data_IF_028650089990
#
_entry.id   IF_028650089990
#
_cell.length_a   1.000
_cell.length_b   1.000
_cell.length_c   1.000
_cell.angle_alpha   90.00
_cell.angle_beta   90.00
_cell.angle_gamma   90.00
#
_symmetry.space_group_name_H-M   'P 1'
#
loop_
_entity.id
_entity.type
_entity.pdbx_description
1 polymer ?
#
# COMPACT_ATOMS: atom_id res chain seq x y z
N UNK A 1 -5.97 -9.72 -8.89
CA UNK A 1 -4.53 -10.29 -8.86
C UNK A 1 -3.67 -9.01 -8.33
N UNK A 2 -3.83 -7.86 -8.65
CA UNK A 2 -3.07 -6.39 -7.96
C UNK A 2 -2.89 -6.43 -6.33
N UNK A 3 -4.33 -6.38 -6.00
CA UNK A 3 -4.80 -6.35 -4.43
C UNK A 3 -4.00 -7.03 -3.62
N UNK A 4 -3.97 -8.43 -4.16
CA UNK A 4 -2.93 -9.40 -3.19
C UNK A 4 -1.71 -8.71 -3.12
N UNK A 5 -0.77 -8.39 -4.08
CA UNK A 5 0.60 -7.83 -4.72
C UNK A 5 0.67 -6.70 -3.48
N UNK A 6 0.35 -5.83 -2.85
CA UNK A 6 0.02 -4.52 -2.22
C UNK A 6 0.07 -4.90 -1.00
N UNK A 7 -0.62 -5.58 -0.37
CA UNK A 7 -0.85 -6.06 0.77
C UNK A 7 0.63 -6.39 1.34
N UNK A 8 0.97 -6.95 0.30
CA UNK A 8 2.39 -7.65 1.12
C UNK A 8 3.73 -6.74 1.74
N UNK A 9 3.70 -5.35 1.35
CA UNK A 9 4.68 -4.16 1.11
C UNK A 9 4.41 -3.71 2.75
N UNK A 10 3.40 -2.83 3.39
CA UNK A 10 3.24 -2.36 4.54
C UNK A 10 3.37 -3.11 5.96
N UNK A 11 3.72 -4.76 6.01
CA UNK A 11 3.43 -5.13 7.42
C UNK A 11 4.44 -5.93 7.71
N UNK A 12 5.63 -5.76 8.74
CA UNK A 12 6.73 -6.37 9.18
C UNK A 12 6.45 -7.72 8.84
N UNK A 13 5.20 -8.53 9.09
CA UNK A 13 5.03 -10.03 8.80
C UNK A 13 4.18 -10.31 7.57
N UNK A 14 3.70 -9.43 6.84
CA UNK A 14 3.02 -9.67 5.40
C UNK A 14 1.75 -9.77 5.79
N UNK A 15 0.67 -10.25 4.84
CA UNK A 15 -0.56 -10.27 4.61
C UNK A 15 -1.05 -11.98 5.17
N UNK A 16 -0.37 -12.71 5.21
CA UNK A 16 -0.53 -14.02 5.70
C UNK A 16 -0.50 -14.05 7.71
N UNK A 17 0.64 -13.34 7.84
CA UNK A 17 0.07 -12.65 9.86
C UNK A 17 -0.74 -12.39 9.84
N UNK A 18 -2.03 -11.11 9.37
CA UNK A 18 -2.78 -10.21 9.63
C UNK A 18 -3.87 -11.21 9.65
N UNK A 19 -4.27 -12.10 8.11
CA UNK A 19 -4.95 -12.81 7.98
C UNK A 19 -5.06 -14.53 8.48
N UNK A 20 -4.02 -14.69 9.71
CA UNK A 20 -3.69 -15.81 9.43
C UNK A 20 -3.82 -16.76 8.33
N UNK A 21 -3.01 -16.79 7.50
CA UNK A 21 -3.06 -17.69 5.92
C UNK A 21 -1.72 -18.49 6.08
N UNK A 22 -1.49 -19.44 6.40
CA UNK A 22 -0.15 -20.31 5.39
C UNK A 22 -0.43 -20.27 4.22
N UNK A 23 0.17 -19.64 3.50
CA UNK A 23 0.27 -20.00 1.98
C UNK A 23 1.53 -21.70 1.82
N UNK A 24 1.07 -22.06 0.87
CA UNK A 24 2.30 -23.15 0.29
C UNK A 24 3.25 -22.55 -0.21
N UNK A 25 3.26 -21.46 -1.20
CA UNK A 25 3.92 -20.36 -1.81
C UNK A 25 3.88 -19.19 -1.41
N UNK A 26 4.78 -18.67 -1.06
CA UNK A 26 5.44 -17.16 -1.20
C UNK A 26 5.99 -16.71 -2.38
N UNK A 27 5.27 -15.30 -2.91
CA UNK A 27 6.37 -14.69 -3.62
C UNK A 27 6.64 -13.18 -3.27
N UNK A 28 7.99 -12.41 -3.01
CA UNK A 28 8.47 -11.22 -2.48
C UNK A 28 8.53 -10.21 -4.20
N UNK A 29 8.44 -9.01 -3.45
CA UNK A 29 9.19 -8.40 -4.07
C UNK A 29 8.97 -6.95 -3.58
N UNK A 30 9.22 -6.00 -4.23
CA UNK A 30 9.23 -4.23 -4.32
C UNK A 30 9.83 -3.89 -3.58
N UNK A 31 9.57 -3.65 -2.43
CA UNK A 31 10.22 -3.11 -1.24
C UNK A 31 11.64 -4.32 -0.78
N UNK A 32 12.04 -5.30 -0.78
CA UNK A 32 12.55 -6.18 -0.26
C UNK A 32 14.04 -5.80 -0.99
N UNK A 33 13.89 -5.07 -2.50
CA UNK A 33 14.82 -4.89 -3.32
C UNK A 33 15.96 -3.48 -2.57
N UNK A 34 15.29 -2.78 -1.60
CA UNK A 34 15.76 -1.45 -1.38
C UNK A 34 15.80 -0.25 -2.39
N UNK A 35 14.58 -0.47 -3.35
CA UNK A 35 14.85 0.36 -4.52
C UNK A 35 15.32 -0.38 -6.05
N UNK A 36 15.99 -1.25 -5.37
CA UNK A 36 16.10 -1.99 -6.47
C UNK A 36 15.54 -3.13 -7.43
N UNK A 37 15.39 -3.53 -8.68
CA UNK A 37 14.40 -4.78 -9.08
C UNK A 37 15.23 -6.11 -8.23
N UNK A 38 14.34 -6.63 -7.50
CA UNK A 38 14.33 -7.76 -6.78
C UNK A 38 13.11 -8.45 -7.12
N UNK A 39 12.84 -9.60 -7.01
CA UNK A 39 11.66 -10.80 -6.60
C UNK A 39 12.20 -11.98 -5.84
N UNK A 40 11.65 -12.71 -4.59
CA UNK A 40 12.02 -13.61 -3.83
C UNK A 40 10.88 -14.32 -4.25
N UNK A 41 10.68 -15.81 -3.93
CA UNK A 41 9.54 -16.48 -3.84
C UNK A 41 10.23 -18.03 -2.44
N UNK A 42 9.43 -18.66 -1.74
CA UNK A 42 9.73 -19.43 -0.96
C UNK A 42 8.70 -19.93 -0.43
N UNK A 43 8.68 -21.18 -0.13
CA UNK A 43 7.06 -22.06 0.83
C UNK A 43 7.82 -23.41 1.30
N UNK A 44 6.90 -24.39 1.58
CA UNK A 44 7.06 -25.55 1.40
C UNK A 44 8.38 -26.04 0.99
N UNK A 45 8.74 -26.75 1.66
CA UNK A 45 10.24 -27.93 1.51
C UNK A 45 10.29 -28.88 0.58
N UNK A 46 8.89 -29.52 0.57
CA UNK A 46 8.58 -30.66 -0.14
C UNK A 46 8.36 -29.89 -1.81
N UNK A 47 8.13 -28.80 -2.18
CA UNK A 47 8.07 -27.52 -3.25
C UNK A 47 8.99 -27.39 -3.62
N UNK A 48 10.15 -26.75 -2.43
CA UNK A 48 10.92 -25.60 -2.85
C UNK A 48 12.26 -26.91 -3.41
N UNK A 49 12.26 -28.16 -2.59
CA UNK A 49 13.19 -29.57 -3.15
C UNK A 49 13.12 -29.48 -4.65
N UNK A 50 12.23 -29.29 -5.44
CA UNK A 50 11.52 -29.44 -6.72
C UNK A 50 12.83 -28.61 -7.15
N UNK A 51 13.43 -27.93 -7.07
CA UNK A 51 14.39 -27.03 -7.84
C UNK A 51 15.51 -27.14 -7.76
N UNK A 52 16.20 -27.27 -9.40
CA UNK A 52 17.39 -27.17 -9.50
C UNK A 52 18.75 -27.05 -8.52
N UNK A 53 19.57 -27.02 -7.72
CA UNK A 53 19.97 -29.15 -8.21
C UNK A 53 19.68 -30.22 -7.55
N UNK A 54 18.78 -30.04 -6.92
CA UNK A 54 18.29 -30.97 -6.00
C UNK A 54 17.06 -31.66 -6.79
N UNK A 55 15.85 -30.45 -7.57
CA UNK A 55 15.13 -31.52 -8.60
C UNK A 55 15.33 -31.30 -9.80
N UNK A 56 14.12 -31.23 -10.39
CA UNK A 56 14.17 -31.20 -11.78
C UNK A 56 13.98 -29.65 -12.72
N UNK A 57 13.60 -28.72 -11.71
CA UNK A 57 12.72 -27.52 -11.94
C UNK A 57 14.04 -26.63 -12.22
N UNK A 58 14.37 -26.54 -13.71
CA UNK A 58 15.47 -24.96 -14.10
C UNK A 58 14.47 -23.78 -13.40
N UNK A 59 15.15 -23.04 -12.42
CA UNK A 59 15.05 -21.54 -12.62
C UNK A 59 15.98 -20.40 -12.67
N UNK A 60 16.48 -19.85 -12.93
CA UNK A 60 17.52 -18.62 -13.71
C UNK A 60 17.10 -17.57 -13.95
N UNK A 61 17.79 -16.38 -13.49
CA UNK A 61 18.00 -14.88 -14.33
C UNK A 61 19.10 -14.58 -13.97
N UNK A 62 19.60 -13.62 -15.27
CA UNK A 62 20.48 -12.85 -15.73
C UNK A 62 20.93 -12.21 -14.02
N UNK A 63 20.24 -11.51 -13.76
CA UNK A 63 20.28 -10.45 -12.64
C UNK A 63 19.86 -11.16 -10.48
N UNK A 64 19.52 -11.79 -10.89
CA UNK A 64 19.53 -13.04 -9.60
C UNK A 64 20.83 -13.04 -8.99
N UNK A 65 19.92 -12.67 -7.53
CA UNK A 65 21.07 -12.57 -6.27
C UNK A 65 22.52 -11.99 -6.87
N UNK A 66 22.34 -10.74 -7.66
CA UNK A 66 23.17 -9.51 -7.76
C UNK A 66 23.65 -8.88 -6.87
N UNK A 67 24.88 -8.19 -6.04
CA UNK A 67 25.15 -8.21 -5.35
C UNK A 67 25.12 -6.89 -4.71
N UNK A 68 24.53 -6.27 -5.49
CA UNK A 68 24.01 -4.66 -5.11
C UNK A 68 22.71 -4.70 -5.16
N UNK A 69 21.64 -5.61 -5.72
CA UNK A 69 20.23 -5.41 -4.83
C UNK A 69 20.35 -6.29 -3.89
N UNK A 70 21.10 -7.56 -3.55
CA UNK A 70 21.19 -7.68 -2.35
C UNK A 70 21.66 -6.53 -1.38
N UNK A 71 22.85 -6.61 -1.33
CA UNK A 71 22.98 -5.51 -0.53
C UNK A 71 22.07 -4.52 -0.11
N UNK A 72 21.43 -3.99 -0.96
CA UNK A 72 20.35 -2.94 -0.78
C UNK A 72 19.63 -3.38 -0.13
N UNK A 73 18.79 -4.28 -0.63
CA UNK A 73 17.58 -5.42 0.50
C UNK A 73 18.04 -5.72 1.63
N UNK A 74 19.00 -6.17 1.89
CA UNK A 74 19.10 -6.57 3.35
C UNK A 74 19.48 -5.43 3.90
N UNK A 75 20.33 -4.43 3.57
CA UNK A 75 20.42 -2.67 4.12
C UNK A 75 18.70 -2.22 4.62
N UNK A 76 17.97 -2.04 3.56
CA UNK A 76 16.89 -1.66 4.21
C UNK A 76 15.59 -2.75 5.16
N UNK A 77 16.09 -3.93 5.10
CA UNK A 77 15.46 -4.89 5.89
C UNK A 77 16.18 -4.55 7.16
N UNK A 78 16.94 -4.32 7.65
CA UNK A 78 18.04 -4.31 8.71
C UNK A 78 17.31 -2.53 9.33
N UNK A 79 17.06 -2.00 8.19
CA UNK A 79 16.63 -0.33 8.92
C UNK A 79 15.34 -0.69 9.09
N UNK A 80 14.48 -1.53 8.67
CA UNK A 80 13.04 -1.48 9.02
C UNK A 80 12.69 -2.24 10.32
N UNK A 81 13.72 -3.30 10.48
CA UNK A 81 13.57 -4.22 12.09
C UNK A 81 13.96 -3.11 13.29
N UNK A 82 15.16 -2.38 13.04
CA UNK A 82 15.54 -1.53 13.96
C UNK A 82 14.78 0.03 14.49
N UNK A 83 13.51 0.39 12.74
CA UNK A 83 12.77 1.73 13.20
C UNK A 83 11.52 1.26 13.77
N UNK A 84 11.19 -0.18 13.54
CA UNK A 84 10.13 -0.81 13.57
C UNK A 84 8.64 0.22 13.58
N UNK A 85 8.54 0.72 12.19
CA UNK A 85 7.62 2.04 11.76
C UNK A 85 6.39 1.59 11.79
N UNK A 86 5.53 0.40 11.84
CA UNK A 86 4.37 -0.02 11.34
C UNK A 86 3.13 0.52 12.27
N UNK A 87 3.30 0.72 13.13
CA UNK A 87 2.15 0.79 14.73
C UNK A 87 2.34 2.72 14.20
N UNK A 88 3.58 3.28 14.15
CA UNK A 88 3.84 4.69 14.01
C UNK A 88 3.04 5.13 12.58
N UNK A 89 2.67 3.95 11.20
CA UNK A 89 2.32 4.45 10.01
C UNK A 89 0.59 4.08 10.41
N UNK A 90 0.64 3.01 11.05
CA UNK A 90 -0.87 2.60 11.04
C UNK A 90 -1.42 3.83 12.03
N UNK A 91 -1.02 4.33 12.74
CA UNK A 91 -1.79 5.56 13.40
C UNK A 91 -1.73 6.68 12.92
N UNK A 92 -0.75 6.97 12.15
CA UNK A 92 -0.57 8.19 10.80
C UNK A 92 -1.90 8.25 9.90
N UNK A 93 -2.09 6.97 9.58
CA UNK A 93 -3.12 6.56 8.33
C UNK A 93 -4.34 6.85 8.47
N UNK A 94 -4.77 6.20 9.90
CA UNK A 94 -5.92 6.26 10.55
C UNK A 94 -6.33 7.78 10.74
N UNK A 95 -5.47 8.70 11.90
CA UNK A 95 -5.45 9.89 11.63
C UNK A 95 -5.55 10.66 10.52
N UNK A 96 -5.14 10.68 9.29
CA UNK A 96 -4.82 11.21 8.40
C UNK A 96 -6.76 10.66 7.78
N UNK A 97 -7.08 9.46 7.56
CA UNK A 97 -8.45 9.28 7.23
C UNK A 97 -9.87 9.34 7.86
N UNK A 98 -9.58 9.43 8.94
CA UNK A 98 -10.88 9.64 9.64
C UNK A 98 -10.83 11.50 9.75
N UNK A 99 -9.90 12.06 9.85
CA UNK A 99 -10.02 13.61 9.31
C UNK A 99 -10.44 13.95 7.99
N UNK A 100 -10.40 12.61 6.64
CA UNK A 100 -10.81 13.13 5.90
C UNK A 100 -12.18 12.78 5.51
N UNK A 101 -12.14 11.94 5.90
CA UNK A 101 -13.79 10.98 6.21
C UNK A 101 -14.86 12.14 7.08
N UNK A 102 -14.35 13.04 8.14
CA UNK A 102 -14.95 13.98 8.76
C UNK A 102 -15.23 15.10 8.02
N UNK A 103 -14.13 15.55 7.06
CA UNK A 103 -14.33 16.62 6.46
C UNK A 103 -15.20 16.49 5.14
N UNK A 104 -14.99 15.13 4.47
CA UNK A 104 -16.36 14.69 3.39
C UNK A 104 -17.81 14.91 4.32
N UNK A 105 -17.66 14.53 5.42
CA UNK A 105 -19.06 14.19 5.72
C UNK A 105 -19.91 15.66 6.45
N UNK A 106 -19.07 17.05 6.43
CA UNK A 106 -19.42 18.29 6.34
C UNK A 106 -19.94 18.97 5.17
N UNK A 107 -19.08 18.21 4.18
CA UNK A 107 -20.00 18.23 2.99
C UNK A 107 -21.04 17.59 2.24
N UNK A 108 -21.30 16.84 2.82
CA UNK A 108 -22.76 16.19 2.83
C UNK A 108 -21.91 14.66 1.56
N UNK A 109 -20.60 14.45 1.52
CA UNK A 109 -20.13 13.49 0.67
C UNK A 109 -20.20 12.12 0.89
N UNK A 110 -20.47 11.23 0.43
CA UNK A 110 -20.56 9.73 0.74
C UNK A 110 -18.91 9.74 1.07
N UNK A 111 -18.39 9.16 1.59
CA UNK A 111 -17.11 8.45 1.71
C UNK A 111 -16.57 7.11 2.19
N UNK A 112 -16.23 6.71 2.05
CA UNK A 112 -15.39 5.01 2.57
C UNK A 112 -13.95 4.97 2.82
N UNK A 113 -13.96 3.85 3.58
CA UNK A 113 -11.99 3.76 3.74
C UNK A 113 -11.33 2.59 4.69
N UNK A 114 -10.27 1.98 3.72
CA UNK A 114 -9.79 1.48 4.78
C UNK A 114 -8.24 1.48 5.31
N UNK A 115 -7.25 1.00 5.98
CA UNK A 115 -6.05 0.86 5.89
C UNK A 115 -5.53 -0.27 6.65
N UNK A 116 -4.21 -0.63 6.75
CA UNK A 116 -3.79 -1.32 7.13
C UNK A 116 -2.25 -0.93 7.03
N UNK A 117 -1.46 -0.87 8.38
CA UNK A 117 0.02 -0.23 8.63
C UNK A 117 0.00 1.06 7.43
N UNK A 118 0.60 1.51 6.72
CA UNK A 118 1.19 2.53 5.69
C UNK A 118 0.10 2.47 5.17
N UNK A 119 -0.80 1.59 4.23
CA UNK A 119 -1.03 1.67 3.19
C UNK A 119 -2.96 1.95 3.45
N UNK A 120 -3.30 2.47 2.41
CA UNK A 120 -4.88 3.13 2.15
C UNK A 120 -5.31 2.93 1.21
N UNK A 121 -6.81 2.72 1.27
CA UNK A 121 -7.50 3.09 0.24
C UNK A 121 -8.93 3.77 0.60
N UNK A 122 -9.56 4.43 -0.51
CA UNK A 122 -10.71 5.43 -0.03
C UNK A 122 -11.71 5.50 -1.30
N UNK A 123 -12.93 5.62 -1.31
CA UNK A 123 -14.01 5.75 -2.14
C UNK A 123 -14.57 6.33 -2.09
N UNK A 124 -15.71 7.16 -3.29
CA UNK A 124 -16.95 7.71 -3.20
C UNK A 124 -18.31 7.13 -3.15
N UNK A 125 -18.28 6.24 -1.62
CA UNK A 125 -19.41 5.66 -1.85
C UNK A 125 -19.38 5.52 -0.15
N UNK A 126 -21.05 5.35 0.18
CA UNK A 126 -21.23 5.58 1.40
C UNK A 126 -20.92 4.11 2.30
N UNK A 127 -20.87 3.02 1.55
CA UNK A 127 -20.45 1.57 1.99
C UNK A 127 -19.06 1.49 1.47
N UNK A 128 -17.87 1.15 2.32
CA UNK A 128 -17.13 0.10 2.08
C UNK A 128 -16.92 -0.99 1.05
N UNK A 129 -16.24 -0.95 -0.42
CA UNK A 129 -16.34 -1.76 -1.30
C UNK A 129 -15.46 -3.17 -0.59
N UNK A 130 -16.07 -4.18 -0.97
CA UNK A 130 -15.40 -4.94 -0.42
C UNK A 130 -15.14 -6.04 -1.86
N UNK A 131 -15.41 -5.74 -2.90
CA UNK A 131 -14.88 -6.55 -3.79
C UNK A 131 -14.83 -5.47 -5.31
N UNK A 132 -14.70 -6.06 -6.55
CA UNK A 132 -14.26 -5.37 -7.58
C UNK A 132 -15.24 -4.56 -8.00
N UNK A 133 -16.55 -5.12 -8.17
CA UNK A 133 -18.04 -4.76 -9.11
C UNK A 133 -18.84 -3.61 -8.06
N UNK A 134 -17.84 -3.75 -6.26
CA UNK A 134 -18.57 -2.48 -5.41
C UNK A 134 -17.76 -1.65 -5.98
N UNK A 135 -16.57 -1.36 -6.21
CA UNK A 135 -15.76 -0.51 -6.94
C UNK A 135 -15.79 0.73 -7.38
N UNK A 136 -16.24 -0.36 -8.81
CA UNK A 136 -17.22 0.20 -10.03
C UNK A 136 -17.79 1.11 -9.54
N UNK A 137 -19.07 0.43 -8.56
CA UNK A 137 -20.05 1.24 -8.55
C UNK A 137 -20.18 3.25 -7.64
N UNK A 138 -18.77 2.77 -7.27
CA UNK A 138 -18.01 4.17 -6.85
C UNK A 138 -18.27 5.39 -7.63
N UNK A 139 -18.63 6.94 -6.70
CA UNK A 139 -18.88 7.64 -8.29
C UNK A 139 -17.14 8.03 -8.39
N UNK A 140 -17.31 7.90 -9.97
CA UNK A 140 -16.09 7.85 -10.23
C UNK A 140 -15.70 9.31 -10.89
N UNK A 141 -16.68 10.16 -11.33
CA UNK A 141 -16.80 11.58 -11.64
C UNK A 141 -16.57 12.01 -10.56
N UNK A 142 -16.68 12.00 -9.25
CA UNK A 142 -16.34 12.92 -8.17
C UNK A 142 -15.27 12.52 -7.51
N UNK A 143 -14.29 11.09 -7.47
CA UNK A 143 -13.44 10.61 -7.64
C UNK A 143 -12.22 11.46 -8.61
N UNK A 144 -12.36 11.64 -9.69
CA UNK A 144 -11.38 12.67 -10.53
C UNK A 144 -11.82 14.34 -10.11
N UNK A 145 -12.86 14.77 -9.66
CA UNK A 145 -12.63 16.05 -9.30
C UNK A 145 -12.18 16.15 -7.72
N UNK A 146 -12.12 15.37 -6.98
CA UNK A 146 -11.77 15.33 -5.60
C UNK A 146 -10.00 15.11 -6.12
N UNK A 147 -9.30 14.47 -6.80
CA UNK A 147 -8.63 14.02 -7.14
C UNK A 147 -7.58 15.02 -8.20
N UNK A 148 -7.99 15.62 -9.10
CA UNK A 148 -7.54 16.89 -9.61
C UNK A 148 -7.64 18.03 -8.78
N UNK A 149 -8.49 18.42 -7.74
CA UNK A 149 -8.35 19.47 -6.92
C UNK A 149 -7.40 19.39 -6.05
N UNK A 150 -6.96 18.56 -5.45
CA UNK A 150 -5.80 17.38 -4.33
C UNK A 150 -4.49 17.91 -5.36
N UNK A 151 -4.54 17.62 -6.70
CA UNK A 151 -3.11 17.60 -7.29
C UNK A 151 -3.20 19.02 -7.96
N UNK A 152 -3.90 20.03 -8.12
CA UNK A 152 -3.56 21.68 -7.96
C UNK A 152 -3.41 21.96 -6.76
N UNK A 153 -3.41 21.66 -5.37
CA UNK A 153 -3.50 21.96 -4.12
C UNK A 153 -2.27 21.52 -3.91
N UNK A 154 -1.39 20.65 -4.60
CA UNK A 154 0.02 19.96 -4.32
C UNK A 154 0.23 18.95 -3.19
N UNK A 155 -1.43 18.03 -3.47
CA UNK A 155 -1.42 16.46 -3.14
C UNK A 155 -1.25 15.43 -3.92
N UNK A 156 -0.48 15.06 -4.24
CA UNK A 156 -0.56 13.68 -5.13
C UNK A 156 -1.27 12.33 -4.32
N UNK A 157 -2.45 12.20 -4.87
CA UNK A 157 -3.28 10.53 -4.10
C UNK A 157 -2.83 9.90 -5.46
N UNK A 158 -2.97 8.31 -5.12
CA UNK A 158 -3.43 7.17 -6.32
C UNK A 158 -3.85 7.96 -6.88
N UNK A 159 -3.95 7.88 -8.88
CA UNK A 159 -4.26 8.62 -9.37
C UNK A 159 -6.02 7.41 -10.41
N UNK A 160 -6.38 6.34 -9.23
CA UNK A 160 -7.34 5.71 -9.75
C UNK A 160 -7.78 5.41 -8.16
N UNK A 161 -9.22 5.02 -8.61
CA UNK A 161 -9.98 4.42 -7.48
C UNK A 161 -9.40 2.57 -7.18
N UNK A 162 -8.76 2.34 -7.90
CA UNK A 162 -8.28 0.82 -7.90
C UNK A 162 -7.27 0.59 -7.01
N UNK A 163 -6.77 1.73 -6.84
CA UNK A 163 -5.06 2.31 -6.21
C UNK A 163 -4.92 2.05 -4.57
N UNK A 164 -4.11 1.47 -4.37
CA UNK A 164 -4.22 1.70 -2.81
C UNK A 164 -2.97 3.56 -2.74
N UNK A 165 -3.06 3.95 -1.74
CA UNK A 165 -2.32 4.89 -1.20
C UNK A 165 -1.36 4.57 -0.21
N UNK A 166 0.01 5.48 0.04
CA UNK A 166 0.78 4.56 0.75
C UNK A 166 1.69 5.89 1.97
N UNK A 167 1.65 5.61 3.33
CA UNK A 167 2.38 6.67 3.98
C UNK A 167 3.19 6.26 4.03
N UNK A 168 4.92 6.83 4.07
CA UNK A 168 6.05 6.36 4.07
C UNK A 168 6.70 6.95 6.09
N UNK A 169 7.84 5.89 6.09
CA UNK A 169 8.52 6.31 7.30
C UNK A 169 8.72 8.16 7.24
N UNK A 170 9.12 8.62 6.66
CA UNK A 170 9.51 10.00 6.12
C UNK A 170 8.25 11.00 6.85
N UNK A 171 6.58 10.38 6.03
CA UNK A 171 5.71 11.26 6.63
C UNK A 171 5.38 11.59 7.95
N UNK A 172 5.11 12.55 8.63
CA UNK A 172 5.23 12.64 9.99
C UNK A 172 3.40 13.62 10.35
N UNK A 173 3.55 13.72 11.84
CA UNK A 173 1.84 14.55 11.85
C UNK A 173 1.76 15.68 11.04
N UNK A 174 2.95 16.61 11.12
CA UNK A 174 2.74 17.73 10.56
C UNK A 174 2.72 17.73 8.81
N UNK A 175 2.65 17.52 8.07
CA UNK A 175 2.89 16.83 7.03
C UNK A 175 1.59 16.66 6.40
N UNK A 176 1.05 15.71 7.05
CA UNK A 176 -0.49 15.49 7.59
C UNK A 176 -1.49 16.40 8.00
N UNK A 177 -0.95 16.54 8.52
CA UNK A 177 -2.02 18.40 9.08
C UNK A 177 -1.90 19.26 7.89
N UNK A 178 -0.87 19.54 7.41
CA UNK A 178 -0.59 20.42 5.78
C UNK A 178 -1.42 19.66 4.81
N UNK A 179 -1.77 18.00 4.64
CA UNK A 179 -2.46 17.79 3.40
C UNK A 179 -3.90 17.59 3.68
N UNK A 180 -4.30 17.63 5.26
CA UNK A 180 -5.41 18.01 6.03
C UNK A 180 -5.78 19.41 5.60
N UNK A 181 -5.08 20.49 5.77
CA UNK A 181 -5.55 21.31 5.37
C UNK A 181 -5.97 21.94 3.89
N UNK A 182 -4.85 21.33 2.45
CA UNK A 182 -5.12 21.43 1.27
C UNK A 182 -6.38 20.69 0.92
N UNK A 183 -6.78 19.20 1.81
CA UNK A 183 -7.99 18.32 1.38
C UNK A 183 -9.12 19.42 1.62
N UNK A 184 -9.15 20.20 2.82
CA UNK A 184 -10.42 20.71 2.94
C UNK A 184 -10.46 22.19 1.95
N UNK A 185 -9.50 22.43 1.59
CA UNK A 185 -9.30 23.63 0.92
C UNK A 185 -9.77 23.06 -0.93
N UNK A 186 -9.33 21.52 -1.06
CA UNK A 186 -9.70 21.00 -2.46
C UNK A 186 -11.17 20.46 -2.49
N UNK A 187 -11.55 20.20 -1.45
CA UNK A 187 -12.99 20.18 -1.21
C UNK A 187 -14.29 21.22 -1.58
N UNK A 188 -13.36 22.33 -0.79
CA UNK A 188 -14.36 23.33 -1.38
C UNK A 188 -14.20 24.16 -2.50
N UNK A 189 -13.62 23.79 -3.38
CA UNK A 189 -13.10 24.12 -4.50
C UNK A 189 -14.24 23.13 -5.53
N UNK A 190 -14.64 21.89 -5.07
CA UNK A 190 -15.61 21.01 -6.12
C UNK A 190 -16.74 20.88 -5.34
N UNK A 191 -17.04 21.65 -3.94
CA UNK A 191 -18.52 21.40 -3.17
C UNK A 191 -19.28 23.01 -3.37
#
# INVERSE_FOLDING_TARGET
MSARRQRQMCIRDRAQDVYKISPDLTALGKIIGGGLPVGAFGGDSTIMDQLAPDGPIYQAGTLSGNPLAMSAGVALIKELERISPYNRLQKLSSYMLTEISRLMQQKNINFSYDNLGGMFGFFMSKELPRNYAEVVESDTNLFVKFFNSCLKNGIYFAPSKFEAGFISSTHNKKIIDDVLSKVEKSLSEIT
#
